data_IF_708322242019
#
_entry.id   IF_708322242019
#
_cell.length_a   1.000
_cell.length_b   1.000
_cell.length_c   1.000
_cell.angle_alpha   90.00
_cell.angle_beta   90.00
_cell.angle_gamma   90.00
#
_symmetry.space_group_name_H-M   'P 1'
#
loop_
_entity.id
_entity.type
_entity.pdbx_description
1 polymer ?
#
# COMPACT_ATOMS: atom_id res chain seq x y z
N UNK A 1 15.48 0.95 -0.23
CA UNK A 1 16.43 2.07 -1.52
C UNK A 1 16.00 3.14 -1.27
N UNK A 2 14.42 3.18 -0.07
CA UNK A 2 14.54 4.99 0.19
C UNK A 2 15.46 5.32 1.45
N UNK A 3 15.84 4.29 2.24
CA UNK A 3 16.59 4.66 3.81
C UNK A 3 18.04 4.32 2.75
N UNK A 4 18.54 4.26 1.90
CA UNK A 4 19.17 4.39 1.47
C UNK A 4 19.89 6.46 1.42
N UNK A 5 18.83 6.48 0.85
CA UNK A 5 18.92 8.24 0.31
C UNK A 5 18.62 9.13 2.00
N UNK A 6 17.59 8.38 2.28
CA UNK A 6 16.83 9.41 3.51
C UNK A 6 17.52 9.36 5.03
N UNK A 7 18.44 8.59 5.26
CA UNK A 7 19.12 7.98 6.28
C UNK A 7 20.07 9.12 6.65
N UNK A 8 21.45 9.40 5.27
CA UNK A 8 22.15 9.77 5.20
C UNK A 8 21.66 11.27 4.85
N UNK A 9 20.46 11.96 4.54
CA UNK A 9 20.02 12.82 4.63
C UNK A 9 19.59 13.39 6.20
N UNK A 10 19.10 12.35 6.71
CA UNK A 10 18.83 12.93 7.97
C UNK A 10 19.96 12.93 8.79
N UNK A 11 21.18 12.43 8.85
CA UNK A 11 22.19 12.11 9.44
C UNK A 11 22.83 14.13 9.22
N UNK A 12 22.89 14.32 8.19
CA UNK A 12 23.59 15.52 8.04
C UNK A 12 22.44 16.79 8.37
N UNK A 13 21.22 16.52 8.52
CA UNK A 13 20.21 17.88 9.25
C UNK A 13 19.98 17.60 10.70
N UNK A 14 21.54 16.75 11.50
CA UNK A 14 21.16 16.48 13.03
C UNK A 14 20.73 15.35 13.62
N UNK A 15 19.96 14.68 12.82
CA UNK A 15 19.14 13.46 13.24
C UNK A 15 20.19 12.35 14.19
N UNK A 16 20.13 12.04 15.59
CA UNK A 16 21.22 10.83 15.78
C UNK A 16 20.57 9.91 14.82
N UNK A 17 22.02 8.91 14.91
CA UNK A 17 21.69 7.93 13.64
C UNK A 17 21.06 6.56 14.38
N UNK A 18 20.71 5.90 15.27
CA UNK A 18 19.77 5.21 15.77
C UNK A 18 18.33 5.85 15.71
N UNK A 19 17.99 7.40 15.73
CA UNK A 19 16.22 7.71 15.72
C UNK A 19 16.51 7.73 13.84
N UNK A 20 17.33 8.52 13.14
CA UNK A 20 16.98 8.60 11.51
C UNK A 20 16.80 6.84 10.68
N UNK A 21 17.67 5.89 11.58
CA UNK A 21 17.75 4.27 10.85
C UNK A 21 15.81 3.76 11.92
N UNK A 22 15.70 4.25 12.84
CA UNK A 22 14.45 3.50 13.35
C UNK A 22 12.93 4.70 12.50
N UNK A 23 13.11 5.83 12.23
CA UNK A 23 11.85 6.40 11.55
C UNK A 23 11.86 5.91 10.16
N UNK A 24 13.16 5.34 9.33
CA UNK A 24 12.93 5.37 8.21
C UNK A 24 13.12 3.69 8.32
N UNK A 25 12.90 2.87 9.21
CA UNK A 25 12.22 1.39 9.28
C UNK A 25 10.80 1.56 9.79
N UNK A 26 10.33 2.27 10.51
CA UNK A 26 8.84 2.71 10.78
C UNK A 26 8.14 3.12 9.53
N UNK A 27 8.93 3.96 8.89
CA UNK A 27 8.33 4.55 7.68
C UNK A 27 7.87 3.70 6.60
N UNK A 28 8.76 2.57 6.15
CA UNK A 28 9.11 1.71 5.07
C UNK A 28 7.59 0.96 5.09
N UNK A 29 6.35 0.22 6.33
CA UNK A 29 6.20 0.18 6.40
C UNK A 29 4.35 0.81 5.83
N UNK A 30 4.03 2.31 5.89
CA UNK A 30 3.31 2.93 5.51
C UNK A 30 3.26 2.65 3.68
N UNK A 31 3.51 2.50 3.34
CA UNK A 31 3.77 2.09 1.86
C UNK A 31 2.30 0.77 1.84
N UNK A 32 2.56 -0.05 2.55
CA UNK A 32 1.55 -1.36 2.47
C UNK A 32 0.13 -0.81 2.86
N UNK A 33 0.33 0.25 3.93
CA UNK A 33 -0.87 0.19 4.61
C UNK A 33 -2.19 1.86 3.38
N UNK A 34 -1.40 1.63 2.52
CA UNK A 34 -2.04 2.76 1.57
C UNK A 34 -2.43 1.71 0.72
N UNK A 35 -3.92 2.05 -0.14
CA UNK A 35 -4.09 1.23 -1.14
C UNK A 35 -3.01 1.30 -2.39
N UNK A 36 -3.70 0.17 -3.36
CA UNK A 36 -2.50 -0.39 -4.64
C UNK A 36 -1.34 -1.46 -3.66
N UNK A 37 -1.03 -1.54 -2.53
CA UNK A 37 -0.49 -2.46 -1.89
C UNK A 37 -0.73 -4.13 -1.98
N UNK A 38 0.11 -4.78 -2.63
CA UNK A 38 0.07 -5.94 -2.79
C UNK A 38 -0.45 -6.92 -1.42
N UNK A 39 -0.44 -6.75 -0.50
CA UNK A 39 -1.21 -7.38 0.35
C UNK A 39 -3.23 -7.18 0.06
N UNK A 40 -3.30 -5.87 -0.15
CA UNK A 40 -4.62 -5.66 -0.27
C UNK A 40 -5.04 -6.53 -1.78
N UNK A 41 -4.01 -6.67 -3.30
CA UNK A 41 -4.34 -7.61 -3.53
C UNK A 41 -4.75 -8.99 -3.51
N UNK A 42 -3.61 -9.51 -3.05
CA UNK A 42 -3.58 -10.98 -2.20
C UNK A 42 -4.84 -11.38 -1.29
N UNK A 43 -5.44 -10.16 -0.78
CA UNK A 43 -6.58 -10.54 0.57
C UNK A 43 -7.73 -10.53 -0.57
N UNK A 44 -7.67 -9.87 -1.55
CA UNK A 44 -8.74 -9.45 -2.71
C UNK A 44 -9.15 -11.20 -3.71
N UNK A 45 -7.96 -11.31 -3.63
CA UNK A 45 -7.64 -12.87 -4.25
C UNK A 45 -8.36 -14.31 -3.78
N UNK A 46 -8.29 -13.70 -2.46
CA UNK A 46 -9.53 -14.70 -1.57
C UNK A 46 -10.57 -15.19 -1.94
N UNK A 47 -11.02 -16.02 -2.21
CA UNK A 47 -12.47 -15.89 -2.74
C UNK A 47 -13.65 -15.75 -1.14
N UNK A 48 -13.47 -16.38 -0.37
CA UNK A 48 -13.92 -15.84 1.19
C UNK A 48 -14.18 -14.38 1.36
N UNK A 49 -13.33 -13.47 1.05
CA UNK A 49 -12.99 -12.11 1.32
C UNK A 49 -13.72 -11.57 0.10
N UNK A 50 -13.61 -11.67 -1.18
CA UNK A 50 -14.51 -11.64 -2.33
C UNK A 50 -15.79 -11.76 -2.42
N UNK A 51 -15.82 -12.78 -1.81
CA UNK A 51 -17.77 -12.98 -1.35
C UNK A 51 -18.38 -12.05 -0.50
N UNK A 52 -17.67 -11.53 0.73
CA UNK A 52 -17.84 -10.70 2.05
C UNK A 52 -18.18 -9.21 1.85
N UNK A 53 -17.04 -9.00 0.98
CA UNK A 53 -16.96 -7.36 0.75
C UNK A 53 -16.52 -7.04 -0.94
N UNK A 54 -16.57 -5.85 -1.40
CA UNK A 54 -16.61 -5.49 -2.54
C UNK A 54 -14.58 -5.01 -2.54
N UNK A 55 -14.19 -5.12 -3.81
CA UNK A 55 -13.07 -4.09 -4.18
C UNK A 55 -12.97 -2.74 -3.49
N UNK A 56 -14.12 -1.95 -3.41
CA UNK A 56 -14.51 -0.71 -3.72
C UNK A 56 -14.25 -0.47 -1.84
N UNK A 57 -15.25 -1.39 -1.09
CA UNK A 57 -14.89 -1.41 0.39
C UNK A 57 -13.17 -1.44 0.81
N UNK A 58 -12.75 -2.87 0.53
CA UNK A 58 -11.47 -3.11 0.81
C UNK A 58 -10.82 -1.83 0.47
N UNK A 59 -10.62 -0.76 -0.65
CA UNK A 59 -9.90 -0.07 -0.59
C UNK A 59 -10.22 1.29 0.35
N UNK A 60 -11.08 1.50 0.98
CA UNK A 60 -11.60 2.45 1.47
C UNK A 60 -11.51 2.00 3.08
N UNK A 61 -11.32 1.20 3.28
CA UNK A 61 -11.24 0.37 5.26
C UNK A 61 -9.30 0.41 4.68
N UNK A 62 -8.65 0.22 3.86
CA UNK A 62 -7.06 0.52 3.44
C UNK A 62 -6.96 1.82 3.87
N UNK A 63 -7.16 2.73 3.02
CA UNK A 63 -7.08 3.82 3.08
C UNK A 63 -7.51 4.54 4.20
N UNK A 64 -8.46 4.31 5.06
CA UNK A 64 -8.82 4.99 6.66
C UNK A 64 -7.76 4.55 6.99
N UNK A 65 -7.31 3.18 7.01
CA UNK A 65 -6.17 2.41 8.41
C UNK A 65 -4.81 3.23 7.67
N UNK A 66 -4.63 3.20 6.92
CA UNK A 66 -3.51 3.92 6.13
C UNK A 66 -3.23 5.60 6.45
N UNK A 67 -4.54 6.06 6.19
CA UNK A 67 -4.62 7.77 6.52
C UNK A 67 -4.52 8.05 8.04
N UNK A 68 -4.69 7.08 8.94
CA UNK A 68 -4.82 7.06 10.51
C UNK A 68 -3.21 6.37 10.54
N UNK A 69 -2.30 5.78 10.02
CA UNK A 69 -0.87 5.53 10.25
C UNK A 69 -0.33 6.86 10.16
N UNK A 70 -0.57 7.52 8.63
CA UNK A 70 0.19 8.25 8.18
C UNK A 70 0.42 9.72 9.17
N UNK A 71 -1.14 9.90 9.59
CA UNK A 71 -1.40 10.59 10.42
C UNK A 71 -0.25 10.48 11.87
N UNK A 72 -0.51 9.36 12.41
CA UNK A 72 0.33 8.62 13.69
C UNK A 72 1.73 9.13 13.10
N UNK A 73 2.23 8.71 11.78
CA UNK A 73 3.80 9.20 11.82
C UNK A 73 4.55 10.44 11.15
N UNK A 74 3.41 10.98 11.26
CA UNK A 74 3.68 12.44 11.05
C UNK A 74 3.88 13.37 12.48
N UNK A 75 2.74 12.91 13.36
CA UNK A 75 3.18 12.97 14.68
C UNK A 75 4.57 12.79 15.83
N UNK A 76 4.61 11.74 15.44
CA UNK A 76 5.96 11.04 16.06
C UNK A 76 7.30 11.25 15.50
N UNK A 77 7.23 11.60 14.01
CA UNK A 77 8.17 12.41 13.65
C UNK A 77 8.59 13.58 14.29
N UNK A 78 7.32 14.76 14.18
CA UNK A 78 7.45 15.98 14.89
C UNK A 78 7.96 15.69 16.11
N UNK A 79 7.58 15.02 17.04
CA UNK A 79 7.90 14.67 18.45
C UNK A 79 9.40 14.26 18.94
N UNK A 80 9.48 13.88 17.82
CA UNK A 80 11.15 12.97 17.78
C UNK A 80 11.78 14.57 17.49
N UNK A 81 11.45 14.93 16.55
CA UNK A 81 11.90 16.76 15.63
C UNK A 81 11.97 17.56 17.43
N UNK A 82 11.33 17.21 18.05
CA UNK A 82 11.24 18.56 19.43
C UNK A 82 12.23 17.70 20.80
N UNK A 83 11.98 16.28 20.56
CA UNK A 83 12.94 15.44 21.37
C UNK A 83 14.48 15.81 21.54
N UNK A 84 14.99 15.63 20.02
CA UNK A 84 16.17 15.79 19.97
C UNK A 84 16.86 17.00 19.20
N UNK A 85 16.11 18.08 18.92
CA UNK A 85 15.98 19.44 19.03
C UNK A 85 16.80 19.48 17.72
N UNK A 86 16.19 19.08 16.45
CA UNK A 86 16.82 18.97 14.89
C UNK A 86 16.16 20.40 14.90
N UNK A 87 17.18 20.63 14.41
CA UNK A 87 17.24 22.51 13.59
C UNK A 87 16.84 21.92 12.41
N UNK A 88 15.80 23.29 12.27
CA UNK A 88 15.62 23.26 10.71
C UNK A 88 16.27 23.37 10.00
N UNK A 89 16.09 22.96 8.47
CA UNK A 89 16.90 23.26 7.04
C UNK A 89 16.92 24.55 7.11
N UNK A 90 18.13 25.80 6.86
CA UNK A 90 17.93 27.05 6.32
C UNK A 90 17.31 27.09 5.45
N UNK A 91 16.41 28.20 5.45
CA UNK A 91 15.18 28.81 4.32
C UNK A 91 16.10 29.24 2.50
N UNK A 92 17.37 29.48 2.89
CA UNK A 92 18.13 29.59 1.63
C UNK A 92 18.49 28.02 1.10
N UNK A 93 18.27 26.83 1.78
CA UNK A 93 18.18 25.42 0.82
C UNK A 93 17.08 24.76 0.42
N UNK A 94 15.88 25.53 0.99
CA UNK A 94 14.62 25.17 0.57
C UNK A 94 14.51 25.32 -0.57
N UNK A 95 13.93 25.10 -1.47
CA UNK A 95 13.45 25.49 -2.56
C UNK A 95 11.81 25.76 -2.48
N UNK A 96 11.63 26.70 -3.49
CA UNK A 96 9.92 27.52 -2.65
C UNK A 96 8.68 26.31 -3.31
N UNK A 97 7.74 25.75 -2.97
CA UNK A 97 6.99 24.76 -3.03
C UNK A 97 6.69 25.41 -4.44
N UNK A 98 6.26 26.61 -4.53
CA UNK A 98 5.68 26.74 -6.46
C UNK A 98 7.01 26.03 -7.14
N UNK A 99 7.80 26.52 -7.26
CA UNK A 99 9.05 25.82 -7.80
C UNK A 99 9.46 24.37 -8.29
N UNK A 100 9.04 24.10 -6.53
CA UNK A 100 9.11 22.33 -6.53
C UNK A 100 7.79 21.50 -7.12
N UNK A 101 7.06 22.51 -6.70
CA UNK A 101 5.42 21.79 -7.77
C UNK A 101 5.93 21.61 -9.39
N UNK A 102 6.43 22.44 -10.24
CA UNK A 102 6.30 22.96 -11.15
C UNK A 102 7.30 22.09 -12.15
N UNK A 103 8.35 21.96 -11.36
CA UNK A 103 9.21 20.71 -11.73
C UNK A 103 9.07 19.31 -11.51
N UNK A 104 8.46 19.18 -10.58
CA UNK A 104 7.91 17.51 -10.18
C UNK A 104 6.17 17.52 -10.38
N UNK A 105 5.39 18.19 -11.09
CA UNK A 105 4.16 17.72 -11.14
C UNK A 105 4.05 16.71 -11.90
N UNK A 106 4.78 16.24 -12.73
CA UNK A 106 4.72 14.94 -13.57
C UNK A 106 4.83 13.77 -12.69
N UNK A 107 5.37 13.95 -11.84
CA UNK A 107 5.38 12.90 -11.07
C UNK A 107 3.60 12.74 -9.67
N UNK A 108 3.24 13.50 -10.02
CA UNK A 108 1.85 13.70 -9.46
C UNK A 108 1.07 13.07 -10.31
N UNK A 109 1.14 12.80 -11.29
CA UNK A 109 0.01 11.58 -12.34
C UNK A 109 0.34 10.47 -11.99
N UNK A 110 1.18 9.91 -11.57
CA UNK A 110 0.93 8.75 -10.86
C UNK A 110 -0.38 8.57 -10.27
N UNK A 111 -0.07 10.15 -9.21
CA UNK A 111 -1.61 10.01 -8.36
C UNK A 111 -3.21 10.04 -9.28
N UNK A 112 -2.91 10.53 -10.21
CA UNK A 112 -4.47 10.03 -10.77
C UNK A 112 -4.06 9.16 -11.73
N UNK A 113 -3.56 7.92 -11.96
CA UNK A 113 -3.41 6.73 -12.35
C UNK A 113 -4.16 5.93 -11.13
N UNK A 114 -4.31 6.12 -9.97
CA UNK A 114 -4.73 5.65 -8.96
C UNK A 114 -6.36 6.23 -8.55
N UNK A 115 -6.50 7.37 -8.90
CA UNK A 115 -7.47 8.15 -8.45
C UNK A 115 -8.63 8.19 -9.30
N UNK A 116 -8.21 8.06 -10.59
CA UNK A 116 -9.32 7.96 -11.59
C UNK A 116 -10.14 6.81 -11.97
N UNK A 117 -9.57 5.39 -11.40
CA UNK A 117 -10.32 3.73 -11.51
C UNK A 117 -11.47 3.78 -10.09
N UNK A 118 -10.70 4.88 -9.24
CA UNK A 118 -11.50 4.93 -7.57
C UNK A 118 -12.54 5.50 -7.90
N UNK A 119 -12.60 6.54 -8.48
CA UNK A 119 -13.43 7.96 -8.88
C UNK A 119 -14.59 7.18 -9.55
N UNK A 120 -14.01 6.49 -10.80
CA UNK A 120 -15.18 5.66 -11.45
C UNK A 120 -15.82 5.02 -11.17
N UNK A 121 -15.50 4.02 -10.06
CA UNK A 121 -16.07 2.59 -9.16
C UNK A 121 -16.86 3.15 -8.05
N UNK A 122 -16.41 3.91 -7.71
CA UNK A 122 -17.24 4.38 -5.94
C UNK A 122 -17.20 5.93 -6.04
N UNK A 123 -18.51 6.24 -4.87
CA UNK A 123 -18.74 7.57 -4.87
C UNK A 123 -19.65 8.09 -5.92
N UNK A 124 -20.07 9.50 -5.64
CA UNK A 124 -20.95 10.40 -6.04
C UNK A 124 -20.38 10.03 -7.93
N UNK A 125 -19.63 10.39 -8.22
CA UNK A 125 -19.21 10.07 -9.38
C UNK A 125 -19.71 8.56 -10.30
N UNK A 126 -19.15 7.97 -9.66
CA UNK A 126 -19.70 6.71 -10.11
C UNK A 126 -21.12 6.67 -10.40
N UNK A 127 -22.18 7.20 -9.37
CA UNK A 127 -23.72 7.00 -9.58
C UNK A 127 -24.37 7.98 -10.50
N UNK A 128 -23.39 9.21 -10.67
CA UNK A 128 -23.63 10.09 -11.82
C UNK A 128 -23.09 9.19 -13.03
N UNK A 129 -22.26 8.67 -13.22
CA UNK A 129 -21.67 7.82 -14.33
C UNK A 129 -22.61 6.77 -14.51
N UNK A 130 -23.53 5.97 -14.06
CA UNK A 130 -24.42 4.66 -13.78
C UNK A 130 -25.83 5.11 -14.23
N UNK A 131 -26.33 6.74 -14.15
CA UNK A 131 -27.39 7.20 -13.73
C UNK A 131 -27.37 8.16 -15.24
N UNK A 132 -26.50 8.87 -15.79
CA UNK A 132 -26.46 9.96 -17.19
C UNK A 132 -26.17 9.03 -17.93
N UNK A 133 -25.44 7.98 -17.71
CA UNK A 133 -25.01 6.95 -19.65
C UNK A 133 -25.74 5.80 -19.50
N UNK A 134 -26.53 5.10 -20.80
CA UNK A 134 -27.13 4.10 -20.59
C UNK A 134 -26.22 2.76 -20.16
N UNK A 135 -25.00 3.03 -20.31
CA UNK A 135 -23.90 1.85 -20.48
C UNK A 135 -23.20 1.99 -19.23
N UNK A 136 -23.36 3.11 -18.30
CA UNK A 136 -22.44 3.29 -16.93
C UNK A 136 -22.31 2.43 -16.28
N UNK A 137 -23.83 1.32 -15.85
CA UNK A 137 -24.03 0.21 -14.79
C UNK A 137 -22.75 -0.57 -15.41
N UNK A 138 -23.17 -1.09 -16.74
CA UNK A 138 -22.43 -2.38 -17.72
C UNK A 138 -20.25 -1.87 -17.61
N UNK A 139 -20.28 -0.49 -17.83
CA UNK A 139 -18.96 0.18 -17.78
C UNK A 139 -18.26 -0.11 -16.30
N UNK A 140 -18.76 0.72 -15.03
CA UNK A 140 -18.63 0.11 -13.75
C UNK A 140 -18.30 -0.72 -13.39
N UNK A 141 -18.96 -1.68 -13.75
CA UNK A 141 -19.07 -3.32 -13.43
C UNK A 141 -17.66 -3.68 -13.76
N UNK A 142 -17.51 -3.34 -15.31
CA UNK A 142 -16.54 -3.79 -15.71
C UNK A 142 -14.87 -3.51 -15.61
N UNK A 143 -15.38 -2.49 -14.74
CA UNK A 143 -13.56 -1.66 -14.44
C UNK A 143 -13.34 -2.40 -13.04
N UNK A 144 -12.76 -3.26 -13.28
CA UNK A 144 -11.95 -3.88 -12.25
C UNK A 144 -10.48 -3.22 -11.73
N UNK A 145 -10.70 -2.61 -10.33
CA UNK A 145 -9.35 -1.88 -9.78
C UNK A 145 -8.27 -2.35 -9.44
N UNK A 146 -8.28 -3.62 -9.39
CA UNK A 146 -7.11 -4.22 -9.15
C UNK A 146 -6.35 -4.68 -10.57
N UNK A 147 -6.95 -4.88 -11.49
CA UNK A 147 -6.43 -4.33 -13.24
C UNK A 147 -6.19 -3.33 -13.45
N UNK A 148 -7.00 -1.98 -13.77
CA UNK A 148 -6.60 -1.16 -14.48
C UNK A 148 -5.57 0.12 -13.40
N UNK A 149 -5.52 -0.27 -11.92
CA UNK A 149 -4.95 0.82 -11.57
C UNK A 149 -3.36 0.28 -12.18
N UNK A 150 -2.82 -1.19 -11.90
CA UNK A 150 -1.66 -1.26 -12.00
C UNK A 150 -1.05 -0.91 -14.20
N UNK A 151 -2.34 -0.98 -14.70
CA UNK A 151 -2.07 -0.90 -16.20
C UNK A 151 -1.78 0.94 -16.71
N UNK A 152 -3.42 1.75 -15.75
CA UNK A 152 -2.71 2.82 -15.83
C UNK A 152 -1.44 4.01 -15.28
N UNK A 153 -1.12 3.38 -14.10
CA UNK A 153 -0.06 3.35 -13.55
C UNK A 153 1.05 2.84 -14.17
N UNK A 154 1.37 2.16 -14.55
CA UNK A 154 2.03 1.42 -15.79
C UNK A 154 2.57 2.31 -16.75
N UNK A 155 1.25 2.73 -17.66
CA UNK A 155 1.24 3.93 -18.76
C UNK A 155 1.72 4.99 -18.26
N UNK A 156 1.50 5.56 -17.28
CA UNK A 156 2.15 6.81 -16.94
C UNK A 156 3.66 6.79 -16.58
N UNK A 157 3.46 5.53 -16.09
CA UNK A 157 5.33 5.43 -15.62
C UNK A 157 6.30 5.38 -17.13
N UNK A 158 5.65 4.50 -17.68
CA UNK A 158 6.32 4.61 -19.16
C UNK A 158 5.74 6.13 -20.14
N UNK A 159 4.79 7.01 -19.52
CA UNK A 159 5.29 8.62 -20.25
C UNK A 159 5.99 9.51 -19.63
N UNK A 160 6.02 9.54 -18.23
CA UNK A 160 6.99 9.67 -17.37
C UNK A 160 7.96 9.70 -17.69
N UNK A 161 8.57 8.30 -17.32
CA UNK A 161 9.65 8.24 -17.76
C UNK A 161 10.46 8.20 -19.45
N UNK A 162 10.02 8.43 -19.97
CA UNK A 162 10.08 7.94 -21.32
C UNK A 162 11.89 8.62 -21.51
N UNK A 163 12.22 9.45 -21.09
CA UNK A 163 13.12 9.96 -20.85
C UNK A 163 14.58 9.13 -20.82
N UNK A 164 14.50 8.08 -19.60
CA UNK A 164 15.09 7.71 -19.00
C UNK A 164 14.90 6.14 -19.45
N UNK A 165 13.51 6.05 -20.53
CA UNK A 165 13.64 4.43 -20.54
C UNK A 165 14.78 3.76 -21.09
N UNK A 166 14.69 2.50 -21.56
CA UNK A 166 16.09 1.69 -21.91
C UNK A 166 16.15 1.75 -23.41
N UNK A 167 17.02 2.58 -24.43
CA UNK A 167 16.79 2.23 -25.80
C UNK A 167 17.15 1.31 -26.51
N UNK A 168 18.12 -0.20 -25.86
CA UNK A 168 18.61 -1.11 -26.33
C UNK A 168 17.70 -2.55 -25.45
N UNK A 169 17.80 -3.59 -26.51
CA UNK A 169 17.41 -5.01 -25.90
C UNK A 169 17.97 -5.42 -24.84
N UNK A 170 19.60 -4.95 -24.93
CA UNK A 170 20.03 -5.73 -23.79
C UNK A 170 20.18 -4.77 -22.68
N UNK A 171 19.50 -3.33 -22.52
CA UNK A 171 18.71 -2.58 -21.31
C UNK A 171 18.11 -3.01 -21.04
N UNK A 172 16.46 -3.57 -21.96
CA UNK A 172 15.46 -3.85 -21.23
C UNK A 172 15.50 -5.67 -20.94
N UNK A 173 16.49 -6.37 -21.01
CA UNK A 173 16.85 -7.51 -20.30
C UNK A 173 17.20 -7.17 -18.86
N UNK A 174 18.33 -6.30 -18.90
CA UNK A 174 18.99 -5.69 -17.58
C UNK A 174 17.70 -5.40 -16.82
N UNK A 175 16.95 -4.59 -17.19
CA UNK A 175 15.77 -4.32 -16.40
C UNK A 175 15.03 -5.32 -15.84
N UNK A 176 14.58 -5.78 -16.83
CA UNK A 176 13.95 -7.35 -16.63
C UNK A 176 14.70 -8.57 -15.50
N UNK A 177 16.08 -8.32 -15.90
CA UNK A 177 16.24 -9.54 -14.67
C UNK A 177 16.69 -9.04 -13.41
N UNK A 178 16.83 -7.37 -13.25
CA UNK A 178 16.92 -6.68 -11.52
C UNK A 178 15.49 -6.92 -11.31
N UNK A 179 14.44 -7.47 -11.80
CA UNK A 179 13.02 -7.10 -11.22
C UNK A 179 12.98 -9.22 -11.30
N UNK A 180 13.30 -9.89 -11.38
CA UNK A 180 13.48 -11.35 -11.18
C UNK A 180 13.60 -11.59 -9.78
N UNK A 181 13.99 -11.52 -9.43
CA UNK A 181 14.22 -11.77 -7.47
C UNK A 181 12.95 -11.63 -6.93
N UNK A 182 12.63 -9.97 -7.10
CA UNK A 182 11.02 -9.77 -6.41
C UNK A 182 9.99 -10.55 -7.08
N UNK A 183 10.11 -10.73 -8.07
CA UNK A 183 8.97 -11.70 -8.81
C UNK A 183 8.90 -13.53 -8.10
N UNK A 184 10.42 -13.76 -8.16
CA UNK A 184 10.44 -15.22 -7.70
C UNK A 184 9.81 -15.22 -6.39
N UNK A 185 10.40 -14.17 -5.78
CA UNK A 185 10.08 -14.28 -4.04
C UNK A 185 8.37 -14.02 -3.96
N UNK A 186 8.02 -12.58 -4.48
CA UNK A 186 6.60 -12.68 -4.28
C UNK A 186 5.78 -13.54 -4.65
N UNK A 187 6.20 -14.21 -6.05
CA UNK A 187 5.45 -15.47 -6.71
C UNK A 187 5.29 -16.66 -5.74
N UNK A 188 7.02 -17.03 -4.93
CA UNK A 188 7.11 -18.17 -4.43
C UNK A 188 6.16 -17.93 -3.27
N UNK A 189 6.16 -16.82 -1.93
CA UNK A 189 5.34 -16.59 -0.89
C UNK A 189 3.93 -16.46 -1.40
N UNK A 190 3.74 -16.11 -2.21
CA UNK A 190 1.52 -16.47 -2.42
C UNK A 190 1.14 -17.65 -2.66
N UNK A 191 2.52 -18.57 -3.37
CA UNK A 191 1.95 -19.80 -3.75
C UNK A 191 1.89 -20.94 -2.73
N UNK A 192 2.90 -20.62 -1.55
CA UNK A 192 2.83 -21.14 -1.15
C UNK A 192 1.93 -20.76 0.39
N UNK A 193 1.76 -19.69 0.24
CA UNK A 193 0.45 -18.77 0.99
C UNK A 193 -0.73 -19.91 0.85
N UNK A 194 -1.11 -19.32 -0.55
CA UNK A 194 -2.18 -20.15 -1.11
C UNK A 194 -2.77 -21.96 -0.55
N UNK A 195 -1.59 -22.61 -1.07
CA UNK A 195 -1.75 -23.63 -0.91
C UNK A 195 -1.66 -24.12 1.02
N UNK A 196 -1.04 -23.21 1.88
CA UNK A 196 -1.07 -23.49 3.17
C UNK A 196 -2.62 -23.30 3.50
N UNK A 197 -3.28 -21.69 3.55
CA UNK A 197 -4.46 -21.64 3.19
C UNK A 197 -5.41 -22.65 2.68
N UNK A 198 -5.14 -23.15 1.37
CA UNK A 198 -6.01 -24.51 1.29
C UNK A 198 -6.00 -25.59 2.43
N UNK A 199 -4.85 -25.74 2.87
CA UNK A 199 -4.85 -27.47 3.63
C UNK A 199 -5.62 -27.15 4.77
N UNK A 200 -5.33 -25.68 5.46
CA UNK A 200 -6.36 -24.90 6.76
C UNK A 200 -7.56 -25.24 6.61
N UNK A 201 -8.00 -24.73 5.54
CA UNK A 201 -9.31 -24.77 5.09
C UNK A 201 -10.42 -25.81 4.74
N UNK A 202 -9.08 -27.09 4.15
CA UNK A 202 -9.53 -28.66 4.40
C UNK A 202 -9.72 -29.23 5.54
N UNK A 203 -8.63 -28.88 6.86
CA UNK A 203 -8.58 -29.75 7.73
C UNK A 203 -9.70 -28.75 8.87
N UNK A 204 -10.23 -27.75 8.09
CA UNK A 204 -11.46 -27.35 8.97
C UNK A 204 -11.03 -26.35 9.88
N UNK A 205 -9.99 -25.40 9.84
CA UNK A 205 -9.48 -24.79 10.83
C UNK A 205 -10.40 -23.28 11.05
N UNK A 206 -10.94 -22.63 9.73
CA UNK A 206 -11.56 -21.88 10.07
C UNK A 206 -12.88 -22.10 11.00
N UNK A 207 -13.60 -23.36 10.86
CA UNK A 207 -14.64 -23.51 11.32
C UNK A 207 -14.57 -24.07 12.64
N UNK A 208 -13.32 -24.29 13.05
CA UNK A 208 -12.49 -24.44 14.44
C UNK A 208 -12.76 -23.30 14.90
N UNK A 209 -11.87 -22.23 14.66
CA UNK A 209 -11.48 -21.02 14.90
C UNK A 209 -12.71 -20.17 15.42
N UNK A 210 -13.81 -20.46 14.10
CA UNK A 210 -15.44 -19.58 14.43
C UNK A 210 -15.73 -20.06 15.01
N UNK A 211 -16.20 -21.37 15.96
CA UNK A 211 -16.52 -22.05 16.76
C UNK A 211 -16.44 -21.65 18.29
N UNK A 212 -14.57 -21.14 18.16
CA UNK A 212 -14.38 -21.10 19.58
C UNK A 212 -14.46 -19.49 20.14
N UNK A 213 -14.21 -18.57 18.71
CA UNK A 213 -14.72 -17.16 18.59
C UNK A 213 -16.21 -16.76 19.27
N UNK A 214 -17.27 -17.69 18.76
CA UNK A 214 -18.33 -17.95 19.29
C UNK A 214 -18.80 -18.45 20.66
N UNK A 215 -18.14 -19.53 20.80
CA UNK A 215 -18.42 -19.43 21.99
C UNK A 215 -17.90 -18.52 23.32
N UNK A 216 -17.07 -17.82 22.64
CA UNK A 216 -16.09 -16.48 23.85
C UNK A 216 -17.74 -15.65 24.23
N UNK A 217 -18.70 -15.79 23.21
CA UNK A 217 -19.90 -15.11 23.79
C UNK A 217 -19.64 -13.42 23.72
N UNK A 218 -18.16 -12.90 23.45
CA UNK A 218 -17.94 -11.14 23.41
C UNK A 218 -18.57 -10.35 22.70
N UNK A 219 -18.52 -9.22 23.50
CA UNK A 219 -19.02 -7.84 22.62
C UNK A 219 -18.45 -7.90 21.47
N UNK A 220 -18.88 -7.63 20.59
CA UNK A 220 -18.39 -7.04 19.01
C UNK A 220 -16.79 -6.60 19.25
N UNK A 221 -16.96 -5.18 19.82
CA UNK A 221 -16.05 -4.51 19.71
C UNK A 221 -14.92 -5.33 20.62
N UNK A 222 -15.09 -5.78 21.93
CA UNK A 222 -13.60 -7.02 22.18
C UNK A 222 -13.49 -8.19 21.12
N UNK A 223 -14.49 -8.76 20.64
CA UNK A 223 -14.10 -9.68 19.72
C UNK A 223 -12.70 -8.98 18.45
N UNK A 224 -13.46 -7.58 17.74
CA UNK A 224 -12.31 -7.20 16.94
C UNK A 224 -11.55 -7.21 17.66
N UNK A 225 -11.35 -6.49 18.77
CA UNK A 225 -9.93 -5.80 19.50
C UNK A 225 -8.86 -7.56 19.80
N UNK A 226 -9.58 -8.43 19.75
CA UNK A 226 -8.96 -9.83 20.27
C UNK A 226 -8.55 -10.30 18.82
N UNK A 227 -9.47 -10.53 17.68
CA UNK A 227 -8.68 -10.70 16.65
C UNK A 227 -7.36 -10.16 15.69
N UNK A 228 -7.66 -8.44 16.36
CA UNK A 228 -6.52 -7.79 15.89
C UNK A 228 -5.04 -8.32 16.70
N UNK A 229 -5.20 -8.29 17.58
CA UNK A 229 -4.27 -8.69 18.63
C UNK A 229 -3.62 -10.14 18.06
N UNK A 230 -4.47 -10.94 17.92
CA UNK A 230 -3.84 -12.36 17.41
C UNK A 230 -3.41 -12.12 15.88
N UNK A 231 -4.24 -11.31 15.07
CA UNK A 231 -3.39 -11.30 13.67
C UNK A 231 -2.21 -10.38 14.03
N UNK A 232 -2.20 -9.56 14.99
CA UNK A 232 -0.56 -8.89 15.22
C UNK A 232 0.54 -10.00 16.00
N UNK A 233 -0.19 -10.60 16.90
CA UNK A 233 1.24 -11.90 17.18
C UNK A 233 1.25 -12.87 16.43
N UNK A 234 0.14 -13.39 15.40
CA UNK A 234 0.77 -14.23 14.31
C UNK A 234 1.89 -13.19 12.97
N UNK A 235 1.76 -12.52 12.72
CA UNK A 235 2.04 -11.87 11.54
C UNK A 235 3.42 -11.08 11.93
N UNK A 236 3.56 -10.81 13.39
CA UNK A 236 4.82 -9.90 13.95
C UNK A 236 5.81 -10.88 13.43
N UNK A 237 5.78 -12.57 13.86
CA UNK A 237 6.92 -13.29 13.77
C UNK A 237 7.53 -13.66 12.04
N UNK A 238 6.05 -14.09 11.82
CA UNK A 238 5.66 -14.33 9.86
C UNK A 238 6.73 -13.24 8.99
N UNK A 239 6.26 -11.56 9.33
CA UNK A 239 6.86 -11.06 8.38
C UNK A 239 8.56 -10.31 8.90
N UNK A 240 9.11 -11.32 9.94
CA UNK A 240 10.63 -11.30 10.23
C UNK A 240 10.97 -12.25 10.03
N UNK A 241 10.14 -13.04 8.84
CA UNK A 241 10.89 -14.20 8.24
C UNK A 241 11.44 -14.15 7.03
N UNK A 242 10.17 -12.96 6.52
CA UNK A 242 10.20 -13.25 4.87
C UNK A 242 11.05 -11.49 4.19
#
# INVERSE_FOLDING_TARGET
>A
TVGAITVPWMKESGWPNNIAATINAGNAGVGQSMPSCSALYILLGLAEVASEMTTGEAYIAVLSGGALTFIYRIIRVWLYTKKYDVQAVPADQIKPLGESFKDNWTSLLMLVGIAVPLLITMGPFSTFLTNAVSFGKDAVKSINIVLWVPIIVSIICFIVGRKNMPKTGKEWVSVIRSCQSSFATVGGVLLFALAASNVLTMVGFDQSLKSILEALNLPGFIMILLTCILVVLVAGPLSAIA
#
